data_IF_124088272857
#
_entry.id   IF_124088272857
#
_cell.length_a   1.000
_cell.length_b   1.000
_cell.length_c   1.000
_cell.angle_alpha   90.00
_cell.angle_beta   90.00
_cell.angle_gamma   90.00
#
_symmetry.space_group_name_H-M   'P 1'
#
loop_
_entity.id
_entity.type
_entity.pdbx_description
1 polymer ?
#
# COMPACT_ATOMS: atom_id res chain seq x y z
N UNK A 1 -51.25 62.29 -1.10
CA UNK A 1 -49.57 62.30 -0.75
C UNK A 1 -48.92 61.59 -0.06
N UNK A 2 -50.31 61.52 1.04
CA UNK A 2 -50.23 60.21 2.62
C UNK A 2 -49.97 58.46 2.15
N UNK A 3 -50.51 58.09 1.41
CA UNK A 3 -50.91 56.98 0.94
C UNK A 3 -49.37 56.72 0.27
N UNK A 4 -49.03 57.35 -1.32
CA UNK A 4 -47.70 57.17 -1.61
C UNK A 4 -46.31 56.90 -1.10
N UNK A 5 -46.07 57.96 -0.12
CA UNK A 5 -45.37 57.46 1.18
C UNK A 5 -45.23 56.32 2.12
N UNK A 6 -46.34 56.42 2.06
CA UNK A 6 -46.83 54.68 2.78
C UNK A 6 -46.49 53.25 2.09
N UNK A 7 -47.03 53.83 0.74
CA UNK A 7 -46.57 52.30 -0.25
C UNK A 7 -44.61 52.10 -0.04
N UNK A 8 -44.29 53.50 -0.61
CA UNK A 8 -42.70 53.29 -1.06
C UNK A 8 -41.71 53.22 0.66
N UNK A 9 -42.49 53.58 1.83
CA UNK A 9 -41.70 52.88 3.17
C UNK A 9 -41.86 51.68 3.41
N UNK A 10 -43.05 51.00 2.75
CA UNK A 10 -43.11 49.53 2.48
C UNK A 10 -42.13 48.69 2.04
N UNK A 11 -42.43 49.33 0.53
CA UNK A 11 -41.02 48.95 -0.52
C UNK A 11 -39.98 48.48 0.17
N UNK A 12 -39.52 49.45 0.68
CA UNK A 12 -38.20 50.08 1.20
C UNK A 12 -37.89 48.80 2.12
N UNK A 13 -39.29 48.68 2.87
CA UNK A 13 -38.55 47.66 4.53
C UNK A 13 -38.94 46.19 3.89
N UNK A 14 -39.74 45.95 3.17
CA UNK A 14 -39.20 44.65 2.05
C UNK A 14 -38.01 44.00 1.51
N UNK A 15 -37.67 45.53 0.93
CA UNK A 15 -36.37 44.96 0.12
C UNK A 15 -35.12 45.23 0.99
N UNK A 16 -35.03 45.82 2.35
CA UNK A 16 -34.26 45.74 3.50
C UNK A 16 -34.31 44.29 4.36
N UNK A 17 -35.40 43.69 4.53
CA UNK A 17 -35.86 42.52 4.63
C UNK A 17 -35.54 41.33 3.81
N UNK A 18 -35.71 41.43 2.97
CA UNK A 18 -34.90 40.56 1.46
C UNK A 18 -33.71 40.68 1.71
N UNK A 19 -32.86 41.72 1.95
CA UNK A 19 -31.58 42.28 1.39
C UNK A 19 -30.88 41.21 2.68
N UNK A 20 -31.48 41.66 4.15
CA UNK A 20 -30.96 40.87 4.98
C UNK A 20 -31.10 39.34 4.76
N UNK A 21 -32.31 39.06 4.45
CA UNK A 21 -32.14 37.23 4.71
C UNK A 21 -31.18 37.15 4.01
N UNK A 22 -31.08 37.45 2.55
CA UNK A 22 -30.10 36.96 1.49
C UNK A 22 -28.46 36.96 1.97
N UNK A 23 -28.00 38.19 2.88
CA UNK A 23 -27.04 38.63 3.72
C UNK A 23 -26.54 37.22 4.57
N UNK A 24 -28.02 36.61 5.44
CA UNK A 24 -27.70 35.91 6.52
C UNK A 24 -28.01 34.22 5.76
N UNK A 25 -28.21 33.99 4.62
CA UNK A 25 -27.85 32.67 3.98
C UNK A 25 -26.82 32.90 3.32
N UNK A 26 -25.94 34.11 2.15
CA UNK A 26 -24.86 34.06 1.69
C UNK A 26 -23.83 33.86 2.93
N UNK A 27 -24.47 34.57 4.30
CA UNK A 27 -23.01 34.61 5.20
C UNK A 27 -23.03 33.27 5.86
N UNK A 28 -24.34 32.42 5.69
CA UNK A 28 -24.20 30.78 6.31
C UNK A 28 -23.13 29.54 5.62
N UNK A 29 -23.50 30.02 4.26
CA UNK A 29 -22.30 29.45 3.60
C UNK A 29 -21.06 29.48 3.47
N UNK A 30 -20.74 30.28 4.06
CA UNK A 30 -19.38 30.89 3.61
C UNK A 30 -18.68 30.86 5.37
N UNK A 31 -17.78 29.60 5.74
CA UNK A 31 -16.99 29.80 7.02
C UNK A 31 -17.55 29.13 7.66
N UNK A 32 -18.62 28.00 8.18
CA UNK A 32 -18.42 27.39 9.30
C UNK A 32 -17.63 26.26 9.07
N UNK A 33 -16.48 26.36 9.83
CA UNK A 33 -15.25 25.21 9.98
C UNK A 33 -15.77 24.23 10.37
N UNK A 34 -16.22 23.15 9.06
CA UNK A 34 -16.72 21.69 9.43
C UNK A 34 -15.55 21.07 10.26
N UNK A 35 -16.04 20.22 11.18
CA UNK A 35 -15.10 19.30 11.84
C UNK A 35 -15.11 18.46 11.42
N UNK A 36 -15.51 17.82 10.26
CA UNK A 36 -15.79 16.37 9.52
C UNK A 36 -15.18 17.06 8.07
N UNK A 37 -14.43 16.07 7.52
CA UNK A 37 -13.91 16.14 5.90
C UNK A 37 -15.32 15.83 4.91
N UNK A 38 -15.17 16.84 4.21
CA UNK A 38 -16.39 16.67 3.23
C UNK A 38 -15.54 16.27 1.69
N UNK A 39 -16.48 15.85 0.88
CA UNK A 39 -15.75 15.63 -0.30
C UNK A 39 -15.26 16.84 -1.39
N UNK A 40 -15.23 17.66 -0.95
CA UNK A 40 -14.75 18.96 -1.31
C UNK A 40 -13.05 19.04 -0.87
N UNK A 41 -13.01 18.74 0.14
CA UNK A 41 -11.90 18.59 1.44
C UNK A 41 -10.97 17.56 0.41
N UNK A 42 -11.57 16.72 0.43
CA UNK A 42 -10.67 15.10 0.24
C UNK A 42 -10.68 15.62 -1.17
N UNK A 43 -10.89 16.32 -2.09
CA UNK A 43 -10.72 16.59 -3.59
C UNK A 43 -9.32 17.22 -3.26
N UNK A 44 -9.65 18.86 -3.10
CA UNK A 44 -8.80 19.44 -2.70
C UNK A 44 -6.90 18.93 -1.95
N UNK A 45 -7.69 18.32 -0.75
CA UNK A 45 -6.61 17.26 -0.36
C UNK A 45 -5.45 16.42 -1.33
N UNK A 46 -6.28 15.78 -2.18
CA UNK A 46 -6.22 14.38 -2.96
C UNK A 46 -5.17 15.46 -4.04
N UNK A 47 -5.85 16.55 -4.81
CA UNK A 47 -5.07 17.27 -6.04
C UNK A 47 -3.40 18.16 -5.38
N UNK A 48 -3.73 18.52 -4.07
CA UNK A 48 -2.62 18.92 -3.56
C UNK A 48 -1.52 17.95 -3.45
N UNK A 49 -1.90 16.64 -3.25
CA UNK A 49 -0.80 15.40 -2.64
C UNK A 49 -0.27 15.06 -4.42
N UNK A 50 -1.38 14.91 -5.17
CA UNK A 50 -0.86 14.83 -6.59
C UNK A 50 0.03 16.16 -6.78
N UNK A 51 0.29 16.92 -6.40
CA UNK A 51 1.24 18.39 -7.32
C UNK A 51 2.23 18.32 -6.34
N UNK A 52 2.21 17.97 -4.95
CA UNK A 52 3.94 18.11 -4.25
C UNK A 52 4.12 16.51 -3.52
N UNK A 53 3.54 15.29 -4.19
CA UNK A 53 3.90 14.06 -3.98
C UNK A 53 4.84 14.09 -2.61
N UNK A 54 4.08 14.77 -1.35
CA UNK A 54 4.82 14.73 0.34
C UNK A 54 5.22 13.30 0.70
N UNK A 55 4.42 12.18 0.52
CA UNK A 55 4.72 10.99 0.72
C UNK A 55 6.57 10.25 -0.24
N UNK A 56 7.16 10.87 -1.35
CA UNK A 56 7.75 10.40 -2.15
C UNK A 56 9.09 10.99 -1.40
N UNK A 57 8.65 12.16 0.09
CA UNK A 57 10.18 12.56 0.32
C UNK A 57 10.72 11.89 1.20
N UNK A 58 11.59 10.63 1.24
CA UNK A 58 12.29 10.41 2.33
C UNK A 58 12.90 10.81 3.68
N UNK A 59 13.61 11.57 3.57
CA UNK A 59 14.65 11.98 4.43
C UNK A 59 13.37 13.15 5.07
N UNK A 60 12.35 13.91 4.57
CA UNK A 60 11.77 15.21 5.05
C UNK A 60 10.13 15.03 4.77
N UNK A 61 9.90 13.91 4.89
CA UNK A 61 8.81 13.22 5.08
C UNK A 61 7.25 14.31 5.65
N UNK A 62 7.66 14.01 6.93
CA UNK A 62 6.84 15.29 7.76
C UNK A 62 7.09 17.00 7.06
N UNK A 63 8.06 17.11 7.27
CA UNK A 63 8.16 18.46 6.63
C UNK A 63 7.44 19.06 5.54
N UNK A 64 7.04 17.62 4.47
CA UNK A 64 6.47 17.92 3.47
C UNK A 64 5.09 17.89 3.49
N UNK A 65 4.60 17.12 4.24
CA UNK A 65 3.44 16.99 5.17
C UNK A 65 2.84 18.41 5.82
N UNK A 66 3.76 19.00 6.46
CA UNK A 66 3.55 20.44 7.14
C UNK A 66 3.15 21.41 6.03
N UNK A 67 4.36 21.67 4.80
CA UNK A 67 3.98 22.06 3.74
C UNK A 67 2.79 22.58 2.80
N UNK A 68 2.55 20.85 2.81
CA UNK A 68 1.15 20.65 2.46
C UNK A 68 0.43 21.14 2.75
N UNK A 69 -0.33 21.09 4.37
CA UNK A 69 -0.94 21.35 5.11
C UNK A 69 -1.28 23.12 5.16
N UNK A 70 -0.19 23.46 5.09
CA UNK A 70 -0.03 24.91 4.82
C UNK A 70 -0.43 25.48 3.65
N UNK A 71 -0.35 24.54 2.33
CA UNK A 71 -0.98 25.40 1.36
C UNK A 71 -1.94 25.49 1.38
N UNK A 72 -2.98 24.13 2.04
CA UNK A 72 -4.25 23.33 2.26
C UNK A 72 -4.96 24.56 2.66
N UNK A 73 -4.55 25.59 3.54
CA UNK A 73 -5.08 26.24 3.97
C UNK A 73 -5.22 27.60 3.64
N UNK A 74 -4.43 27.75 2.78
CA UNK A 74 -4.42 28.76 1.98
C UNK A 74 -5.79 28.95 0.43
N UNK A 75 -6.36 27.71 0.11
CA UNK A 75 -6.66 26.95 -0.55
C UNK A 75 -8.58 27.46 -0.41
N UNK A 76 -9.13 29.01 -1.02
CA UNK A 76 -10.43 29.28 -1.11
C UNK A 76 -11.11 27.82 -0.89
N UNK A 77 -12.53 27.96 0.27
CA UNK A 77 -13.49 27.18 -0.21
C UNK A 77 -13.42 26.01 0.54
N UNK A 78 -11.64 25.76 1.36
CA UNK A 78 -10.83 24.68 1.97
C UNK A 78 -11.83 24.93 3.42
N UNK A 79 -12.54 23.82 3.88
CA UNK A 79 -13.79 23.65 4.97
C UNK A 79 -13.17 23.80 6.18
N UNK A 80 -11.67 23.61 6.67
CA UNK A 80 -10.72 23.54 7.79
C UNK A 80 -10.04 24.52 8.37
N UNK A 81 -10.28 25.40 9.43
CA UNK A 81 -9.92 26.03 9.64
C UNK A 81 -7.96 26.17 10.54
N UNK A 82 -7.95 25.19 10.58
CA UNK A 82 -6.13 24.29 11.09
C UNK A 82 -6.43 22.86 10.66
N UNK A 83 -4.81 23.33 10.01
CA UNK A 83 -4.81 21.72 9.24
C UNK A 83 -3.35 21.06 9.89
N UNK A 84 -3.15 20.27 9.95
CA UNK A 84 -1.53 19.55 10.82
C UNK A 84 -1.26 18.29 9.61
N UNK A 85 0.28 18.57 9.19
CA UNK A 85 0.62 17.64 8.40
C UNK A 85 0.63 16.25 8.72
N UNK A 86 0.70 16.52 9.93
CA UNK A 86 -0.01 14.50 10.36
C UNK A 86 -1.61 14.29 10.07
N UNK A 87 -2.47 15.49 10.36
CA UNK A 87 -3.84 14.77 9.83
C UNK A 87 -4.15 15.31 8.57
N UNK A 88 -3.27 15.97 7.59
CA UNK A 88 -3.83 15.85 6.00
C UNK A 88 -3.26 13.72 5.67
N UNK A 89 -1.55 13.69 6.31
CA UNK A 89 -1.35 12.17 5.63
C UNK A 89 -2.25 11.02 6.10
N UNK A 90 -2.96 11.18 7.51
CA UNK A 90 -3.83 10.16 8.02
C UNK A 90 -5.10 10.41 7.42
N UNK A 91 -5.85 11.68 6.77
CA UNK A 91 -6.50 11.55 5.95
C UNK A 91 -6.59 10.72 4.39
N UNK A 92 -5.18 11.20 4.13
CA UNK A 92 -4.81 10.76 2.54
C UNK A 92 -4.75 9.39 2.61
N UNK A 93 -4.23 8.80 3.85
CA UNK A 93 -4.38 7.11 3.95
C UNK A 93 -5.11 6.28 4.05
N UNK A 94 -6.14 7.47 4.92
CA UNK A 94 -7.88 6.60 4.95
C UNK A 94 -8.32 6.55 3.55
N UNK A 95 -8.21 7.67 2.23
CA UNK A 95 -8.63 7.33 1.62
C UNK A 95 -8.12 6.41 0.46
N UNK A 96 -6.79 6.18 0.29
CA UNK A 96 -6.42 5.21 -0.53
C UNK A 96 -6.62 3.45 0.10
N UNK A 97 -6.94 4.26 1.01
CA UNK A 97 -7.16 2.19 1.78
C UNK A 97 -8.99 1.90 1.39
N UNK A 98 -9.69 3.07 1.60
CA UNK A 98 -11.18 3.33 1.17
C UNK A 98 -11.11 2.69 -0.29
N UNK A 99 -10.49 3.51 -0.81
CA UNK A 99 -10.13 3.38 -2.32
C UNK A 99 -9.57 1.80 -3.01
N UNK A 100 -8.55 0.95 -2.22
CA UNK A 100 -7.93 -0.28 -2.43
C UNK A 100 -9.48 -1.12 -2.25
N UNK A 101 -10.31 -0.68 -1.17
CA UNK A 101 -12.14 -1.90 -0.85
C UNK A 101 -12.52 -1.25 -2.05
N UNK A 102 -12.64 -0.11 -2.44
CA UNK A 102 -13.88 0.19 -3.45
C UNK A 102 -13.38 -0.62 -4.75
N UNK A 103 -12.23 -0.45 -5.45
CA UNK A 103 -11.67 -0.88 -6.44
C UNK A 103 -11.64 -3.05 -6.43
N UNK A 104 -11.38 -3.00 -5.30
CA UNK A 104 -11.29 -4.90 -4.86
C UNK A 104 -12.86 -5.24 -4.98
N UNK A 105 -13.75 -4.59 -4.72
CA UNK A 105 -15.23 -4.93 -4.77
C UNK A 105 -15.89 -4.43 -5.81
N UNK A 106 -15.26 -3.43 -6.63
CA UNK A 106 -16.23 -3.29 -7.98
C UNK A 106 -15.40 -3.70 -9.00
N UNK A 107 -14.17 -4.41 -8.71
CA UNK A 107 -13.91 -5.80 -9.66
C UNK A 107 -14.68 -7.04 -9.70
N UNK A 108 -15.53 -6.92 -8.73
CA UNK A 108 -16.81 -7.96 -8.54
C UNK A 108 -17.83 -7.60 -9.03
N UNK A 109 -18.12 -6.55 -9.60
CA UNK A 109 -19.80 -5.63 -9.70
C UNK A 109 -19.26 -5.50 -11.58
N UNK A 110 -18.09 -5.64 -12.16
CA UNK A 110 -18.28 -5.63 -13.36
C UNK A 110 -19.79 -6.00 -14.53
N UNK A 111 -20.50 -5.00 -14.60
CA UNK A 111 -21.46 -4.90 -15.73
C UNK A 111 -22.08 -3.31 -14.88
N UNK A 112 -21.63 -2.69 -13.83
CA UNK A 112 -23.12 -1.67 -13.71
C UNK A 112 -21.51 -0.39 -14.31
N UNK A 113 -22.51 0.73 -15.19
CA UNK A 113 -21.96 2.15 -15.50
C UNK A 113 -21.58 2.96 -14.00
N UNK A 114 -20.50 3.05 -13.59
CA UNK A 114 -20.11 3.80 -12.60
C UNK A 114 -19.65 5.16 -13.21
N UNK A 115 -20.73 6.03 -12.51
CA UNK A 115 -19.93 7.77 -12.43
C UNK A 115 -18.77 7.88 -12.01
N UNK A 116 -17.55 8.00 -12.74
CA UNK A 116 -16.22 8.21 -12.32
C UNK A 116 -16.23 9.45 -12.19
N UNK A 117 -16.51 9.62 -10.91
CA UNK A 117 -16.21 11.05 -10.12
C UNK A 117 -14.69 11.26 -10.01
N UNK A 118 -14.11 12.57 -10.57
CA UNK A 118 -12.94 13.00 -10.82
C UNK A 118 -12.05 12.49 -9.29
N UNK A 119 -12.86 12.54 -8.25
CA UNK A 119 -12.12 12.21 -6.96
C UNK A 119 -11.71 10.75 -7.14
N UNK A 120 -12.35 9.24 -8.11
CA UNK A 120 -11.93 7.90 -8.14
C UNK A 120 -10.93 8.13 -9.22
N UNK A 121 -10.77 8.61 -10.39
CA UNK A 121 -9.73 8.61 -11.40
C UNK A 121 -8.31 9.19 -10.37
N UNK A 122 -8.44 10.17 -9.75
CA UNK A 122 -7.16 11.17 -9.28
C UNK A 122 -6.82 9.46 -8.07
N UNK A 123 -7.86 9.37 -7.32
CA UNK A 123 -7.03 8.04 -6.22
C UNK A 123 -6.42 7.13 -7.00
N UNK A 124 -7.02 6.87 -8.36
CA UNK A 124 -6.31 5.20 -9.07
C UNK A 124 -5.00 5.91 -9.46
N UNK A 125 -4.60 7.13 -9.81
CA UNK A 125 -3.37 7.79 -10.49
C UNK A 125 -2.47 7.80 -8.93
N UNK A 126 -3.28 8.35 -7.85
CA UNK A 126 -2.30 8.92 -6.48
C UNK A 126 -2.03 7.29 -6.00
N UNK A 127 -2.95 6.19 -6.61
CA UNK A 127 -2.51 4.48 -5.64
C UNK A 127 -1.38 4.12 -6.74
N UNK A 128 -1.42 3.85 -7.51
CA UNK A 128 -0.08 3.76 -8.55
C UNK A 128 0.97 4.35 -8.33
N UNK A 129 0.95 6.17 -8.40
CA UNK A 129 2.16 6.49 -7.95
C UNK A 129 2.74 5.82 -6.16
N UNK A 130 1.70 6.01 -5.71
CA UNK A 130 1.89 5.02 -4.17
C UNK A 130 2.85 4.23 -3.86
N UNK A 131 2.25 2.98 -4.80
CA UNK A 131 3.11 1.66 -4.82
C UNK A 131 3.82 1.98 -5.35
N UNK A 132 4.66 2.50 -6.62
CA UNK A 132 5.83 2.33 -7.50
C UNK A 132 6.59 3.27 -6.27
N UNK A 133 6.49 4.61 -5.50
CA UNK A 133 7.31 4.64 -4.12
C UNK A 133 7.32 3.80 -3.53
N UNK A 134 6.76 3.18 -3.09
CA UNK A 134 7.10 2.03 -1.96
C UNK A 134 7.91 0.91 -2.63
N UNK A 135 7.56 0.86 -3.89
CA UNK A 135 8.53 -0.69 -4.64
C UNK A 135 9.85 0.16 -4.68
N UNK A 136 10.27 1.11 -5.17
CA UNK A 136 11.65 1.42 -5.25
C UNK A 136 11.87 1.97 -3.41
N UNK A 137 11.18 2.30 -2.71
CA UNK A 137 12.26 2.03 -2.14
C UNK A 137 12.55 0.63 -1.18
N UNK A 138 11.69 -0.25 -1.23
CA UNK A 138 11.94 -1.42 -0.63
C UNK A 138 12.90 -2.03 -1.90
N UNK A 139 13.41 -1.83 -2.58
CA UNK A 139 14.63 -2.05 -3.76
C UNK A 139 15.98 -1.35 -3.21
N UNK A 140 15.61 0.09 -3.11
CA UNK A 140 16.89 0.57 -3.05
C UNK A 140 17.11 0.30 -1.00
N UNK A 141 16.36 -0.03 -0.46
CA UNK A 141 16.58 -0.86 1.05
C UNK A 141 17.01 -2.18 1.05
N UNK A 142 16.54 -2.93 -0.26
CA UNK A 142 17.13 -4.63 -0.35
C UNK A 142 18.70 -3.90 -1.15
N UNK A 143 18.82 -3.46 -2.04
CA UNK A 143 20.27 -2.84 -2.67
C UNK A 143 21.30 -2.39 -1.08
N UNK A 144 20.75 -1.85 -0.43
CA UNK A 144 21.76 -1.16 0.69
C UNK A 144 22.05 -2.49 1.65
N UNK A 145 20.89 -3.10 1.89
CA UNK A 145 20.94 -4.40 2.71
C UNK A 145 22.16 -5.51 1.84
N UNK A 146 22.32 -5.57 0.49
CA UNK A 146 22.75 -6.76 -0.21
C UNK A 146 24.20 -5.85 -0.23
N UNK A 147 24.67 -4.83 -0.42
CA UNK A 147 25.78 -4.72 -0.50
C UNK A 147 26.68 -4.83 1.26
N UNK A 148 25.56 -4.65 2.26
CA UNK A 148 25.91 -4.67 3.89
C UNK A 148 26.53 -5.88 3.69
N UNK A 149 25.67 -7.00 3.53
CA UNK A 149 25.75 -8.48 3.39
C UNK A 149 26.71 -9.37 2.57
N UNK A 150 27.39 -8.43 1.21
CA UNK A 150 28.52 -8.77 0.52
C UNK A 150 29.96 -8.10 0.97
N UNK A 151 29.70 -6.83 1.81
CA UNK A 151 30.75 -6.58 2.51
C UNK A 151 31.12 -6.88 3.79
N UNK A 152 29.98 -7.62 4.68
CA UNK A 152 30.16 -8.55 6.05
C UNK A 152 30.86 -10.06 5.80
N UNK A 153 30.73 -10.51 3.94
CA UNK A 153 30.83 -11.61 3.67
C UNK A 153 32.16 -11.55 3.09
N UNK A 154 32.53 -10.11 2.51
CA UNK A 154 34.27 -10.38 2.39
C UNK A 154 35.22 -10.13 3.52
N UNK A 155 34.82 -9.40 4.78
CA UNK A 155 35.02 -8.81 5.44
C UNK A 155 35.65 -10.25 6.52
N UNK A 156 34.69 -11.28 6.45
CA UNK A 156 34.33 -12.51 6.97
C UNK A 156 35.34 -13.72 6.55
N UNK A 157 35.30 -13.79 5.11
CA UNK A 157 36.22 -13.98 4.50
C UNK A 157 38.22 -13.76 4.95
N UNK A 158 37.95 -12.41 4.76
CA UNK A 158 39.66 -11.75 5.55
C UNK A 158 39.61 -12.35 6.64
N UNK A 159 38.80 -12.45 7.63
CA UNK A 159 39.28 -12.97 9.16
C UNK A 159 39.15 -14.71 9.17
N UNK A 160 38.97 -15.40 8.41
CA UNK A 160 38.68 -16.72 8.21
C UNK A 160 40.33 -17.08 7.79
N UNK A 161 40.52 -16.32 6.55
CA UNK A 161 41.82 -16.73 5.97
C UNK A 161 43.36 -16.25 7.10
N UNK A 162 42.73 -15.14 8.05
CA UNK A 162 43.80 -14.71 9.07
C UNK A 162 44.08 -15.83 10.04
N UNK A 163 43.13 -16.40 10.50
CA UNK A 163 43.11 -17.50 11.34
C UNK A 163 43.55 -18.74 10.94
N UNK A 164 43.48 -19.06 9.68
CA UNK A 164 43.49 -20.54 9.13
C UNK A 164 45.20 -20.36 9.06
N UNK A 165 45.77 -19.53 8.40
CA UNK A 165 46.90 -18.77 7.95
C UNK A 165 48.20 -19.05 9.50
N UNK A 166 47.93 -18.59 10.80
CA UNK A 166 48.14 -18.47 11.74
C UNK A 166 49.04 -20.01 12.07
N UNK A 167 48.50 -20.57 11.63
CA UNK A 167 48.85 -22.26 11.76
C UNK A 167 50.05 -22.72 11.20
N UNK A 168 50.92 -22.34 10.42
CA UNK A 168 52.35 -22.75 10.00
C UNK A 168 52.99 -22.76 11.44
N UNK A 169 53.27 -24.00 11.94
CA UNK A 169 54.06 -24.42 13.32
C UNK A 169 55.43 -24.55 12.56
N UNK A 170 56.20 -22.94 12.80
CA UNK A 170 57.61 -23.31 12.68
C UNK A 170 58.29 -24.49 13.40
N UNK A 171 58.51 -25.50 12.14
CA UNK A 171 59.03 -26.80 12.44
C UNK A 171 60.20 -26.61 11.87
N UNK A 172 61.16 -26.61 13.16
CA UNK A 172 62.55 -26.44 12.41
C UNK A 172 62.77 -27.97 12.03
N UNK A 173 63.75 -27.82 10.85
CA UNK A 173 64.46 -28.97 10.57
C UNK A 173 64.68 -30.39 10.93
N UNK A 174 64.55 -31.60 10.73
CA UNK A 174 65.07 -32.59 10.90
C UNK A 174 64.55 -33.86 9.61
N UNK A 175 65.09 -34.06 9.40
CA UNK A 175 65.28 -35.23 7.78
C UNK A 175 64.23 -36.96 8.24
N UNK A 176 63.67 -37.29 7.77
CA UNK A 176 62.93 -38.34 7.18
C UNK A 176 61.67 -38.12 6.45
N UNK A 177 62.02 -39.47 5.60
CA UNK A 177 61.36 -39.78 4.72
C UNK A 177 59.26 -39.67 5.21
N UNK A 178 58.43 -38.97 4.99
CA UNK A 178 57.74 -39.08 5.03
C UNK A 178 56.39 -37.91 3.78
N UNK A 179 56.72 -37.51 3.17
CA UNK A 179 55.91 -36.75 1.54
C UNK A 179 54.52 -37.77 1.46
N UNK A 180 54.54 -39.18 1.41
CA UNK A 180 53.63 -39.54 0.95
C UNK A 180 51.71 -39.78 1.85
N UNK A 181 52.35 -39.73 3.47
CA UNK A 181 51.37 -39.30 4.40
C UNK A 181 50.67 -38.44 4.18
N UNK A 182 52.14 -37.41 4.59
CA UNK A 182 50.86 -35.55 4.33
C UNK A 182 50.05 -35.37 3.41
N UNK A 183 50.53 -35.97 1.87
CA UNK A 183 49.77 -36.16 0.90
C UNK A 183 48.23 -37.14 0.98
N UNK A 184 48.52 -38.10 1.85
CA UNK A 184 47.26 -38.93 2.05
C UNK A 184 46.29 -38.02 3.12
N UNK A 185 46.69 -37.02 4.26
CA UNK A 185 46.03 -36.72 4.85
C UNK A 185 45.40 -35.09 4.59
N UNK A 186 45.83 -34.55 3.33
CA UNK A 186 45.48 -33.57 2.73
C UNK A 186 44.58 -33.68 1.72
N UNK A 187 44.77 -34.85 1.18
CA UNK A 187 43.47 -35.58 0.05
C UNK A 187 41.72 -35.87 0.93
N UNK A 188 42.09 -36.44 2.36
CA UNK A 188 41.40 -37.06 3.00
C UNK A 188 40.45 -35.66 3.55
N UNK A 189 41.08 -34.94 4.05
CA UNK A 189 40.61 -33.33 4.69
C UNK A 189 39.86 -32.90 2.73
N UNK A 190 40.10 -32.41 2.19
CA UNK A 190 39.63 -32.12 1.37
C UNK A 190 38.36 -32.85 0.60
N UNK A 191 38.49 -34.35 0.52
CA UNK A 191 37.15 -35.01 0.05
C UNK A 191 36.40 -35.02 1.58
N UNK A 192 36.50 -34.88 2.76
CA UNK A 192 35.77 -34.70 4.07
C UNK A 192 35.12 -33.13 3.77
N UNK A 193 35.52 -31.60 3.23
CA UNK A 193 34.94 -30.54 3.20
C UNK A 193 34.25 -31.01 1.61
N UNK A 194 34.58 -31.52 0.42
CA UNK A 194 33.75 -31.98 -0.97
C UNK A 194 32.47 -32.43 -0.13
N UNK A 195 32.53 -33.83 0.79
CA UNK A 195 30.97 -34.35 0.94
C UNK A 195 30.31 -33.76 2.15
N UNK A 196 31.14 -32.94 2.64
CA UNK A 196 30.37 -31.36 3.31
C UNK A 196 29.15 -31.05 2.61
N UNK A 197 29.80 -30.31 1.65
CA UNK A 197 29.44 -29.30 0.76
C UNK A 197 27.87 -29.99 -0.06
N UNK A 198 28.52 -31.72 -0.78
CA UNK A 198 27.15 -32.23 -1.25
C UNK A 198 26.54 -32.37 -0.17
N UNK A 199 26.31 -32.80 1.03
CA UNK A 199 25.66 -33.03 2.37
C UNK A 199 24.90 -31.75 2.42
N UNK A 200 25.33 -30.99 2.30
CA UNK A 200 24.95 -28.87 2.45
C UNK A 200 23.74 -29.11 1.08
N UNK A 201 24.02 -28.79 -0.06
CA UNK A 201 23.39 -28.87 -0.99
C UNK A 201 22.13 -30.14 -1.11
N UNK A 202 22.24 -31.21 -0.83
CA UNK A 202 21.19 -32.00 -0.45
C UNK A 202 20.23 -31.50 0.47
N UNK A 203 20.82 -31.23 1.49
CA UNK A 203 19.68 -30.34 2.56
C UNK A 203 18.82 -29.20 1.94
N UNK A 204 19.87 -28.36 1.24
CA UNK A 204 19.24 -27.10 1.09
C UNK A 204 18.47 -27.69 -0.89
N UNK A 205 18.48 -28.66 -0.86
CA UNK A 205 17.76 -29.39 -2.59
C UNK A 205 15.91 -29.54 -1.87
N UNK A 206 16.87 -30.44 -0.53
CA UNK A 206 15.22 -30.85 -0.05
C UNK A 206 14.27 -29.76 0.69
N UNK A 207 14.97 -28.49 1.70
CA UNK A 207 13.85 -28.01 1.62
C UNK A 207 13.34 -27.04 0.76
N UNK A 208 14.35 -26.96 -0.49
CA UNK A 208 13.52 -26.02 -1.52
C UNK A 208 12.44 -27.13 -2.41
N UNK A 209 12.39 -28.40 -1.91
CA UNK A 209 11.12 -29.68 -2.65
C UNK A 209 10.53 -29.44 -1.33
N UNK A 210 10.33 -29.09 -0.25
CA UNK A 210 9.61 -28.88 1.34
C UNK A 210 8.76 -27.92 0.85
N UNK A 211 9.36 -26.55 0.97
CA UNK A 211 8.50 -25.36 0.13
C UNK A 211 7.84 -25.56 -0.65
N UNK A 212 8.14 -25.85 -1.76
CA UNK A 212 7.26 -26.05 -3.12
C UNK A 212 6.26 -27.01 -2.86
N UNK A 213 6.30 -27.96 -1.93
CA UNK A 213 5.21 -29.05 -1.79
C UNK A 213 4.18 -28.49 -0.51
N UNK A 214 4.97 -27.52 -0.06
CA UNK A 214 3.57 -26.66 0.88
C UNK A 214 3.17 -25.43 0.17
N UNK A 215 3.80 -24.72 -0.42
CA UNK A 215 3.52 -23.30 -1.70
C UNK A 215 1.89 -24.36 -2.28
N UNK A 216 2.10 -25.43 -3.01
CA UNK A 216 1.60 -26.55 -4.07
C UNK A 216 0.12 -26.72 -2.94
N UNK A 217 0.44 -27.40 -1.66
CA UNK A 217 -0.70 -27.96 -0.77
C UNK A 217 -1.68 -26.58 -0.49
N UNK A 218 -1.33 -25.32 -0.62
CA UNK A 218 -1.99 -24.24 0.08
C UNK A 218 -2.53 -23.64 -0.89
N UNK A 219 -1.79 -23.79 -2.49
CA UNK A 219 -2.85 -23.78 -3.66
C UNK A 219 -3.93 -24.28 -3.75
N UNK A 220 -3.66 -25.28 -3.45
CA UNK A 220 -4.49 -26.73 -3.44
C UNK A 220 -6.13 -26.17 -2.33
N UNK A 221 -5.41 -26.17 -1.24
CA UNK A 221 -6.49 -25.39 -0.22
C UNK A 221 -7.32 -24.39 -0.40
N UNK A 222 -6.60 -23.22 -1.23
CA UNK A 222 -7.45 -22.21 -2.27
C UNK A 222 -8.29 -22.32 -2.81
N UNK A 223 -7.98 -23.69 -3.71
CA UNK A 223 -8.63 -24.08 -5.07
C UNK A 223 -9.91 -24.88 -4.61
N UNK A 224 -9.90 -25.40 -3.52
CA UNK A 224 -11.08 -26.69 -3.02
C UNK A 224 -12.44 -25.22 -2.49
N UNK A 225 -11.88 -24.20 -1.64
CA UNK A 225 -12.47 -22.99 -1.14
C UNK A 225 -13.31 -22.75 -2.07
N UNK A 226 -12.63 -22.19 -3.71
CA UNK A 226 -13.37 -21.82 -4.25
C UNK A 226 -14.21 -22.90 -4.90
N UNK A 227 -14.06 -23.73 -5.58
CA UNK A 227 -14.55 -25.02 -5.62
C UNK A 227 -16.13 -24.92 -4.88
N UNK A 228 -15.55 -25.56 -3.49
CA UNK A 228 -16.62 -25.47 -2.69
C UNK A 228 -18.08 -24.28 -2.93
N UNK A 229 -17.33 -22.85 -2.96
CA UNK A 229 -18.02 -21.46 -3.31
C UNK A 229 -18.93 -21.81 -4.48
N UNK A 230 -17.81 -22.40 -5.58
CA UNK A 230 -18.65 -22.62 -6.88
C UNK A 230 -19.75 -23.56 -6.72
N UNK A 231 -19.63 -24.31 -5.94
CA UNK A 231 -20.62 -25.80 -6.25
C UNK A 231 -22.20 -24.96 -5.75
N UNK A 232 -21.70 -23.92 -4.09
CA UNK A 232 -23.01 -23.36 -3.52
C UNK A 232 -23.51 -22.32 -4.37
N UNK A 233 -22.79 -21.79 -4.94
CA UNK A 233 -22.99 -20.65 -5.70
C UNK A 233 -24.27 -21.27 -7.11
N UNK A 234 -23.85 -22.56 -7.64
CA UNK A 234 -24.45 -23.53 -8.62
C UNK A 234 -25.45 -23.91 -7.82
N UNK A 235 -25.49 -24.31 -6.96
CA UNK A 235 -26.40 -24.87 -6.05
C UNK A 235 -28.19 -24.05 -5.85
N UNK A 236 -27.61 -22.93 -5.26
CA UNK A 236 -28.18 -21.78 -5.50
C UNK A 236 -28.82 -21.08 -6.38
N UNK A 237 -28.03 -20.98 -7.77
CA UNK A 237 -28.66 -20.66 -9.08
C UNK A 237 -29.98 -21.72 -9.23
N UNK A 238 -29.60 -22.82 -9.38
CA UNK A 238 -30.34 -23.84 -9.83
C UNK A 238 -31.71 -23.94 -8.47
N UNK A 239 -31.40 -23.52 -7.59
CA UNK A 239 -32.44 -23.13 -6.93
C UNK A 239 -33.22 -22.21 -7.15
N UNK A 240 -32.43 -21.01 -7.55
CA UNK A 240 -33.58 -19.80 -7.75
C UNK A 240 -33.96 -19.88 -9.14
N UNK A 241 -33.60 -20.62 -9.66
CA UNK A 241 -34.47 -21.25 -10.92
C UNK A 241 -35.44 -21.70 -11.00
N UNK A 242 -35.39 -22.69 -10.24
CA UNK A 242 -36.46 -23.66 -9.75
C UNK A 242 -37.95 -22.41 -9.23
N UNK A 243 -37.38 -21.66 -8.34
CA UNK A 243 -38.63 -20.74 -7.92
C UNK A 243 -38.72 -19.33 -9.05
N UNK A 244 -38.04 -19.20 -9.84
CA UNK A 244 -38.74 -18.47 -11.00
C UNK A 244 -39.56 -19.00 -11.94
N UNK A 245 -39.39 -20.88 -12.11
CA UNK A 245 -40.30 -21.49 -12.71
C UNK A 245 -41.38 -21.66 -11.86
N UNK A 246 -41.58 -21.97 -10.83
CA UNK A 246 -42.92 -22.20 -9.93
C UNK A 246 -43.19 -20.74 -9.49
N UNK A 247 -43.23 -19.49 -9.45
CA UNK A 247 -43.47 -17.81 -9.86
C UNK A 247 -44.33 -17.97 -11.20
N UNK A 248 -43.60 -18.27 -11.94
CA UNK A 248 -44.47 -18.31 -13.87
C UNK A 248 -45.85 -19.40 -14.20
N UNK A 249 -45.60 -20.45 -13.12
CA UNK A 249 -47.14 -20.81 -13.02
C UNK A 249 -47.90 -20.38 -12.37
N UNK A 250 -48.01 -19.46 -11.28
CA UNK A 250 -48.59 -19.14 -9.92
C UNK A 250 -49.71 -17.83 -10.94
N UNK A 251 -50.82 -18.43 -10.96
CA UNK A 251 -52.05 -16.99 -11.44
C UNK A 251 -51.79 -15.95 -10.51
N UNK A 252 -51.83 -14.76 -11.70
CA UNK A 252 -51.69 -13.48 -11.70
C UNK A 252 -52.98 -12.80 -11.03
N UNK A 253 -53.72 -13.14 -10.05
CA UNK A 253 -54.94 -12.52 -9.79
C UNK A 253 -54.83 -11.32 -9.20
#
# INVERSE_FOLDING_TARGET
>A
MKLWLAVSAYHRAIDQTIRGCQATWESTTLTQASKWWSNSDDLSLLTQVNNDIPFKQVKNTTKAWDALAAKLLEVPGFGRSSLDGKKAANRFYQLLRTHRRFQNSSKYMSGVEQDETGKIVLLDELVQLFDEATDQRNADRAAVNAKAMENEASASFIRELAMTSGRIKSVDTDESTDSDVIGQKRNAVFESHEREIELERERFSFEKYKLQMELAEREKDRMERIQQREFEMKRNDDMIALLIQLASKLPND
#
